data_IF_960228002549
#
_entry.id   IF_960228002549
#
_cell.length_a   1.000
_cell.length_b   1.000
_cell.length_c   1.000
_cell.angle_alpha   90.00
_cell.angle_beta   90.00
_cell.angle_gamma   90.00
#
_symmetry.space_group_name_H-M   'P 1'
#
loop_
_entity.id
_entity.type
_entity.pdbx_description
1 polymer ?
#
# COMPACT_ATOMS: atom_id res chain seq x y z
N UNK A 1 1.55 22.45 6.50
CA UNK A 1 1.61 20.76 7.38
C UNK A 1 1.72 21.04 8.39
N UNK A 2 0.59 20.12 9.58
CA UNK A 2 0.79 19.89 10.54
C UNK A 2 0.84 18.20 10.76
N UNK A 3 1.30 17.76 12.10
CA UNK A 3 0.86 16.52 11.87
C UNK A 3 -0.27 16.20 13.48
N UNK A 4 -1.29 15.34 12.92
CA UNK A 4 -2.31 15.65 14.17
C UNK A 4 -2.41 13.78 14.02
N UNK A 5 -2.31 13.09 15.50
CA UNK A 5 -2.42 12.03 15.81
C UNK A 5 -1.29 10.92 14.36
N UNK A 6 0.11 11.73 14.32
CA UNK A 6 0.94 11.22 13.60
C UNK A 6 0.74 10.70 11.91
N UNK A 7 -0.58 11.43 11.55
CA UNK A 7 -0.80 11.52 10.33
C UNK A 7 -0.70 13.00 9.59
N UNK A 8 0.04 13.57 8.58
CA UNK A 8 0.31 14.55 8.22
C UNK A 8 -1.45 15.40 7.68
N UNK A 9 -1.43 16.49 7.81
CA UNK A 9 -2.51 17.69 7.26
C UNK A 9 -2.24 18.68 7.27
N UNK A 10 -2.94 19.15 6.22
CA UNK A 10 -2.62 20.08 4.92
C UNK A 10 -3.56 20.93 4.94
N UNK A 11 -3.64 22.12 4.64
CA UNK A 11 -4.18 23.16 4.80
C UNK A 11 -5.10 23.28 3.33
N UNK A 12 -6.72 22.98 3.47
CA UNK A 12 -7.29 22.36 2.31
C UNK A 12 -7.53 23.19 1.26
N UNK A 13 -7.43 25.21 1.62
CA UNK A 13 -7.22 26.15 0.89
C UNK A 13 -5.89 26.28 -0.28
N UNK A 14 -4.64 26.00 0.53
CA UNK A 14 -3.81 26.15 -0.08
C UNK A 14 -3.42 24.57 -1.39
N UNK A 15 -4.04 23.75 -0.87
CA UNK A 15 -3.89 22.73 -1.73
C UNK A 15 -4.98 22.24 -2.84
N UNK A 16 -6.08 23.46 -2.76
CA UNK A 16 -6.96 23.86 -3.43
C UNK A 16 -6.51 24.55 -4.66
N UNK A 17 -5.87 25.70 -4.65
CA UNK A 17 -5.11 26.89 -5.04
C UNK A 17 -3.68 25.82 -5.78
N UNK A 18 -2.95 25.71 -5.31
CA UNK A 18 -1.88 24.41 -5.61
C UNK A 18 -2.71 23.46 -6.77
N UNK A 19 -3.35 22.90 -6.76
CA UNK A 19 -3.98 22.02 -7.28
C UNK A 19 -5.00 22.96 -8.58
N UNK A 20 -5.29 24.32 -8.80
CA UNK A 20 -6.48 25.00 -9.83
C UNK A 20 -7.72 24.58 -9.46
N UNK A 21 -8.04 24.29 -8.13
CA UNK A 21 -9.54 23.84 -7.69
C UNK A 21 -10.25 25.39 -6.99
N UNK A 22 -10.38 26.25 -8.56
CA UNK A 22 -10.83 27.97 -8.17
C UNK A 22 -11.90 27.45 -7.20
N UNK A 23 -13.12 26.66 -7.20
CA UNK A 23 -14.57 26.25 -6.28
C UNK A 23 -14.42 25.33 -4.99
N UNK A 24 -13.18 25.77 -4.01
CA UNK A 24 -12.98 24.99 -3.02
C UNK A 24 -13.81 24.20 -2.01
N UNK A 25 -14.65 25.05 -2.12
CA UNK A 25 -16.26 23.91 -1.63
C UNK A 25 -16.68 23.07 -2.65
N UNK A 26 -16.69 23.33 -3.65
CA UNK A 26 -17.37 22.41 -4.82
C UNK A 26 -16.05 21.16 -4.53
N UNK A 27 -15.25 21.18 -4.33
CA UNK A 27 -13.97 20.76 -4.04
C UNK A 27 -13.92 19.84 -3.08
N UNK A 28 -14.15 20.37 -1.91
CA UNK A 28 -14.38 19.73 -0.74
C UNK A 28 -15.71 18.93 -0.04
N UNK A 29 -16.89 19.43 -1.00
CA UNK A 29 -17.61 19.10 -0.90
C UNK A 29 -17.50 17.16 -1.30
N UNK A 30 -16.29 16.56 -1.83
CA UNK A 30 -16.18 15.07 -2.91
C UNK A 30 -15.25 14.76 -1.89
N UNK A 31 -14.51 15.24 -0.82
CA UNK A 31 -13.95 14.33 0.23
C UNK A 31 -14.98 13.76 1.06
N UNK A 32 -14.56 12.96 1.72
CA UNK A 32 -14.97 12.11 2.70
C UNK A 32 -15.46 13.22 3.87
N UNK A 33 -15.99 12.80 4.63
CA UNK A 33 -16.10 13.55 6.21
C UNK A 33 -14.83 13.57 7.04
N UNK A 34 -14.15 11.98 7.02
CA UNK A 34 -12.94 11.67 7.99
C UNK A 34 -11.80 12.28 7.29
N UNK A 35 -12.08 12.69 5.96
CA UNK A 35 -10.49 12.92 5.73
C UNK A 35 -10.38 14.50 5.20
N UNK A 36 -11.43 15.03 5.97
CA UNK A 36 -11.35 16.91 5.95
C UNK A 36 -12.14 17.04 7.22
N UNK A 37 -11.94 18.60 8.12
CA UNK A 37 -13.10 19.40 8.61
C UNK A 37 -11.98 19.39 9.78
N UNK A 38 -10.82 19.14 10.23
CA UNK A 38 -9.77 19.43 11.08
C UNK A 38 -9.81 20.89 10.83
N UNK A 39 -10.09 21.83 12.43
CA UNK A 39 -9.81 23.28 12.09
C UNK A 39 -8.25 23.23 12.87
N UNK A 40 -7.25 23.66 11.90
CA UNK A 40 -5.78 23.78 11.85
C UNK A 40 -5.70 25.43 12.18
N UNK A 41 -5.42 25.94 13.30
CA UNK A 41 -5.05 27.57 13.47
C UNK A 41 -3.56 27.64 13.21
N UNK A 42 -3.86 28.57 11.79
CA UNK A 42 -3.15 29.02 11.36
C UNK A 42 -2.64 30.84 10.99
N UNK A 43 -1.71 31.23 11.83
CA UNK A 43 -1.30 32.91 11.96
C UNK A 43 -0.74 33.01 10.90
N UNK A 44 -1.86 34.01 10.60
CA UNK A 44 -2.07 34.96 9.13
C UNK A 44 -2.14 36.39 9.57
N UNK A 45 -1.42 37.25 8.49
CA UNK A 45 -1.59 38.80 8.29
C UNK A 45 -2.45 39.21 9.19
N UNK A 46 -3.44 38.99 9.36
CA UNK A 46 -4.86 39.35 10.11
C UNK A 46 -5.29 38.84 11.50
N UNK A 47 -3.91 37.74 11.71
CA UNK A 47 -3.99 37.25 12.94
C UNK A 47 -4.48 35.79 12.98
N UNK A 48 -4.56 34.82 14.18
CA UNK A 48 -4.41 33.55 13.93
C UNK A 48 -6.06 33.22 13.50
N UNK A 49 -6.30 32.05 12.73
CA UNK A 49 -7.34 31.94 11.60
C UNK A 49 -7.10 30.17 11.93
N UNK A 50 -8.49 29.74 11.91
CA UNK A 50 -8.82 27.95 11.87
C UNK A 50 -9.16 28.27 11.05
N UNK A 51 -8.49 27.46 9.86
CA UNK A 51 -8.65 27.05 8.62
C UNK A 51 -9.03 25.36 8.66
N UNK A 52 -10.12 24.76 7.75
CA UNK A 52 -10.02 23.23 7.23
C UNK A 52 -9.04 22.97 6.60
N UNK A 53 -8.20 21.59 7.27
CA UNK A 53 -7.32 20.54 6.77
C UNK A 53 -7.95 19.71 6.26
N UNK A 54 -7.26 19.47 5.07
CA UNK A 54 -7.54 17.18 4.79
C UNK A 54 -6.09 16.82 5.41
N UNK A 55 -6.55 15.48 5.46
CA UNK A 55 -5.56 14.39 5.41
C UNK A 55 -4.76 14.04 4.14
N UNK A 56 -3.97 12.87 4.09
CA UNK A 56 -3.36 12.31 3.14
C UNK A 56 -4.20 11.80 2.03
N UNK A 57 -5.33 11.03 2.67
CA UNK A 57 -6.36 10.42 2.33
C UNK A 57 -7.04 11.32 1.63
N UNK A 58 -7.42 12.70 2.00
CA UNK A 58 -8.29 13.86 1.25
C UNK A 58 -7.42 14.64 0.42
N UNK A 59 -5.92 14.29 0.22
CA UNK A 59 -5.15 15.23 -0.75
C UNK A 59 -5.43 14.41 -1.84
N UNK A 60 -4.98 13.28 -1.90
CA UNK A 60 -5.28 12.50 -3.02
C UNK A 60 -6.64 12.26 -3.57
N UNK A 61 -7.97 12.43 -2.94
CA UNK A 61 -9.33 12.56 -3.39
C UNK A 61 -9.19 13.96 -4.39
N UNK A 62 -8.85 15.13 -3.82
CA UNK A 62 -8.00 16.45 -4.16
C UNK A 62 -7.41 16.41 -5.57
N UNK A 63 -6.18 15.86 -5.53
CA UNK A 63 -5.55 15.84 -6.57
C UNK A 63 -6.03 15.16 -7.81
N UNK A 64 -6.73 14.27 -7.61
CA UNK A 64 -7.26 12.71 -8.61
C UNK A 64 -8.72 14.13 -9.34
N UNK A 65 -9.26 14.97 -8.54
CA UNK A 65 -10.42 15.78 -9.55
C UNK A 65 -9.49 17.16 -10.01
N UNK A 66 -8.27 17.77 -9.73
CA UNK A 66 -7.50 18.91 -10.11
C UNK A 66 -7.35 18.27 -12.13
N UNK A 67 -7.33 19.40 -12.84
CA UNK A 67 -7.13 19.35 -14.54
C UNK A 67 -5.92 19.81 -14.76
N UNK A 68 -5.20 20.47 -13.70
CA UNK A 68 -3.98 21.03 -14.46
C UNK A 68 -2.76 19.60 -14.42
N UNK A 69 -1.99 20.13 -15.35
CA UNK A 69 -0.93 18.99 -16.48
C UNK A 69 -0.05 18.35 -14.97
N UNK A 70 0.20 19.28 -14.07
CA UNK A 70 1.48 17.90 -13.33
C UNK A 70 0.02 17.05 -11.98
N UNK A 71 -0.85 17.71 -11.58
CA UNK A 71 -2.10 16.74 -11.21
C UNK A 71 -2.32 15.65 -11.90
N UNK A 72 -2.22 15.78 -13.18
CA UNK A 72 -2.79 14.31 -14.11
C UNK A 72 -1.72 13.59 -14.08
N UNK A 73 -0.35 14.21 -14.37
CA UNK A 73 1.13 13.23 -14.47
C UNK A 73 1.14 12.48 -13.66
N UNK A 74 1.04 13.72 -12.02
CA UNK A 74 0.72 12.42 -10.74
C UNK A 74 -0.22 11.44 -10.92
N UNK A 75 -1.70 11.46 -10.77
CA UNK A 75 -2.57 10.27 -11.10
C UNK A 75 -1.69 9.26 -11.84
N UNK A 76 -1.22 9.62 -13.41
CA UNK A 76 -1.17 8.87 -14.52
C UNK A 76 0.16 8.10 -13.60
N UNK A 77 0.83 8.79 -12.67
CA UNK A 77 2.41 7.77 -12.20
C UNK A 77 1.35 6.73 -11.09
N UNK A 78 0.90 7.45 -10.19
CA UNK A 78 0.41 6.95 -9.31
C UNK A 78 -0.70 5.73 -9.54
N UNK A 79 -1.62 5.86 -10.81
CA UNK A 79 -2.32 4.48 -11.30
C UNK A 79 -1.51 3.50 -12.35
N UNK A 80 -0.60 3.86 -13.14
CA UNK A 80 -0.29 3.40 -13.71
C UNK A 80 1.31 2.64 -13.12
N UNK A 81 1.83 3.19 -12.70
CA UNK A 81 3.18 2.71 -12.00
C UNK A 81 2.89 2.44 -10.64
N UNK A 82 2.77 3.26 -9.85
CA UNK A 82 2.88 3.13 -8.23
C UNK A 82 2.04 1.79 -7.59
N UNK A 83 0.64 1.99 -8.16
CA UNK A 83 -0.60 1.50 -7.59
C UNK A 83 -0.33 -0.33 -8.21
N UNK A 84 0.09 -0.44 -9.32
CA UNK A 84 0.57 -1.63 -10.33
C UNK A 84 1.71 -2.59 -9.24
N UNK A 85 2.85 -1.45 -9.01
CA UNK A 85 3.96 -1.94 -8.22
C UNK A 85 3.69 -2.48 -6.89
N UNK A 86 2.37 -1.65 -6.01
CA UNK A 86 2.31 -1.84 -4.76
C UNK A 86 1.57 -3.53 -4.80
N UNK A 87 0.67 -3.86 -5.83
CA UNK A 87 -0.05 -4.49 -6.21
C UNK A 87 0.68 -6.43 -6.47
N UNK A 88 1.46 -5.94 -7.35
CA UNK A 88 2.28 -6.98 -7.75
C UNK A 88 3.59 -7.52 -6.87
N UNK A 89 3.97 -6.44 -6.44
CA UNK A 89 5.07 -6.65 -5.94
C UNK A 89 5.11 -6.52 -3.75
N UNK A 90 3.58 -5.55 -3.63
CA UNK A 90 3.93 -5.43 -2.15
C UNK A 90 4.66 -4.14 -1.85
N UNK A 91 5.75 -3.44 -2.75
CA UNK A 91 6.18 -2.05 -2.68
C UNK A 91 6.14 -1.52 -4.30
N UNK A 92 7.31 -0.42 -3.87
CA UNK A 92 7.59 0.45 -4.88
C UNK A 92 8.87 1.04 -4.85
N UNK A 93 9.74 0.83 -5.90
CA UNK A 93 10.81 1.53 -5.84
C UNK A 93 10.68 2.55 -6.83
N UNK A 94 11.17 3.71 -6.32
CA UNK A 94 11.45 4.85 -7.43
C UNK A 94 12.53 4.56 -8.19
N UNK A 95 12.23 4.75 -9.71
CA UNK A 95 13.36 4.75 -10.88
C UNK A 95 14.26 5.51 -10.45
N UNK A 96 15.24 4.91 -10.71
CA UNK A 96 16.79 5.43 -10.30
C UNK A 96 17.33 5.13 -9.03
N UNK A 97 15.97 5.24 -8.17
CA UNK A 97 16.24 4.25 -6.29
C UNK A 97 17.66 2.97 -6.77
N UNK A 98 18.73 3.42 -6.20
CA UNK A 98 19.68 2.17 -5.86
C UNK A 98 19.27 1.58 -4.47
N UNK A 99 18.59 0.62 -4.83
CA UNK A 99 18.47 -0.12 -3.13
C UNK A 99 19.80 -0.76 -3.21
N UNK A 100 20.30 -0.73 -1.62
CA UNK A 100 21.38 -1.89 -1.28
C UNK A 100 20.64 -2.81 -1.18
N UNK A 101 21.97 -3.83 -1.70
CA UNK A 101 21.31 -5.73 -1.59
C UNK A 101 20.57 -6.24 -0.18
N UNK A 102 21.10 -5.17 0.95
CA UNK A 102 20.42 -5.19 2.05
C UNK A 102 18.68 -5.01 2.43
N UNK A 103 18.85 -3.71 1.56
CA UNK A 103 17.57 -3.20 1.67
C UNK A 103 16.61 -4.14 1.08
N UNK A 104 16.90 -4.11 -0.04
CA UNK A 104 16.25 -5.65 -0.82
C UNK A 104 15.82 -6.70 -0.47
N UNK A 105 16.63 -7.19 0.67
CA UNK A 105 16.88 -8.31 0.74
C UNK A 105 15.88 -8.28 2.37
N UNK A 106 15.98 -7.24 3.55
CA UNK A 106 14.81 -6.99 4.22
C UNK A 106 13.96 -6.91 3.35
N UNK A 107 13.24 -6.39 2.43
CA UNK A 107 11.53 -6.10 1.99
C UNK A 107 11.52 -7.33 1.46
N UNK A 108 12.54 -8.40 1.04
CA UNK A 108 11.79 -9.60 0.74
C UNK A 108 11.61 -10.34 1.99
N UNK A 109 12.37 -10.17 2.57
CA UNK A 109 12.31 -10.91 3.79
C UNK A 109 10.69 -10.89 4.86
N UNK A 110 10.71 -9.30 4.77
CA UNK A 110 9.25 -8.69 5.27
C UNK A 110 7.89 -9.38 4.41
N UNK A 111 8.06 -9.25 2.99
CA UNK A 111 6.99 -10.08 2.19
C UNK A 111 6.89 -11.33 2.30
N UNK A 112 7.82 -11.76 2.45
CA UNK A 112 7.92 -13.93 2.55
C UNK A 112 7.06 -13.90 3.94
N UNK A 113 7.65 -13.02 4.90
CA UNK A 113 6.93 -12.95 6.32
C UNK A 113 5.30 -13.10 6.54
N UNK A 114 5.20 -12.09 5.55
CA UNK A 114 3.37 -12.24 5.02
C UNK A 114 2.81 -12.90 4.41
N UNK A 115 3.23 -13.43 3.21
CA UNK A 115 3.03 -14.65 2.69
C UNK A 115 2.79 -15.97 3.22
N UNK A 116 4.39 -16.57 4.35
CA UNK A 116 4.09 -17.83 4.04
C UNK A 116 2.87 -18.59 5.11
N UNK A 117 2.20 -17.98 5.98
CA UNK A 117 0.75 -18.21 6.09
C UNK A 117 0.09 -18.80 5.55
N UNK A 118 0.18 -18.52 4.18
CA UNK A 118 -0.72 -18.68 3.23
C UNK A 118 -0.24 -19.42 1.80
N UNK A 119 1.15 -20.09 2.55
CA UNK A 119 1.34 -20.70 1.45
C UNK A 119 1.58 -21.81 1.78
N UNK A 120 1.83 -23.54 0.80
CA UNK A 120 2.12 -24.58 1.16
C UNK A 120 2.98 -25.29 0.38
N UNK A 121 3.79 -26.77 0.57
CA UNK A 121 4.95 -26.99 -0.22
C UNK A 121 4.39 -27.85 -1.52
N UNK A 122 2.82 -27.65 -1.80
CA UNK A 122 2.20 -27.78 -3.25
C UNK A 122 2.41 -26.53 -4.01
N UNK A 123 2.43 -25.56 -3.15
CA UNK A 123 2.67 -23.88 -4.43
C UNK A 123 3.83 -23.83 -4.29
N UNK A 124 4.63 -24.52 -3.72
CA UNK A 124 6.20 -24.31 -3.81
C UNK A 124 6.62 -25.42 -5.31
N UNK A 125 5.67 -26.60 -5.42
CA UNK A 125 6.26 -27.29 -6.81
C UNK A 125 5.08 -26.77 -8.04
N UNK A 126 4.26 -25.98 -7.90
CA UNK A 126 3.54 -25.01 -8.64
C UNK A 126 4.81 -23.84 -9.38
N UNK A 127 5.07 -23.09 -8.04
CA UNK A 127 5.43 -22.31 -8.84
C UNK A 127 7.35 -22.31 -9.27
N UNK A 128 7.77 -23.43 -9.26
CA UNK A 128 9.01 -24.40 -9.65
C UNK A 128 8.81 -24.46 -11.04
N UNK A 129 7.52 -25.03 -11.15
CA UNK A 129 7.00 -25.19 -12.54
C UNK A 129 6.86 -24.28 -13.46
N UNK A 130 6.60 -23.07 -12.98
CA UNK A 130 6.10 -21.54 -13.67
C UNK A 130 6.92 -21.32 -13.98
N UNK A 131 8.30 -21.05 -13.32
CA UNK A 131 9.07 -20.42 -13.62
C UNK A 131 10.74 -20.53 -13.89
N UNK A 132 10.39 -22.09 -13.98
CA UNK A 132 11.44 -22.92 -14.72
C UNK A 132 12.61 -23.33 -13.56
N UNK A 133 12.48 -22.51 -12.37
CA UNK A 133 13.56 -22.69 -11.24
C UNK A 133 13.24 -24.40 -10.89
N UNK A 134 14.29 -25.03 -10.05
CA UNK A 134 14.05 -25.94 -9.11
C UNK A 134 13.67 -25.93 -7.78
N UNK A 135 12.43 -26.79 -7.46
CA UNK A 135 12.17 -26.83 -5.86
C UNK A 135 13.09 -26.24 -4.71
N UNK A 136 14.28 -26.54 -4.85
CA UNK A 136 14.82 -26.39 -4.14
C UNK A 136 15.74 -24.87 -3.93
N UNK A 137 15.51 -24.07 -5.31
CA UNK A 137 15.64 -22.90 -5.23
C UNK A 137 14.81 -22.29 -4.49
N UNK A 138 13.21 -22.26 -5.25
CA UNK A 138 12.33 -21.54 -4.54
C UNK A 138 12.24 -21.94 -2.64
N UNK A 139 12.85 -23.00 -1.88
CA UNK A 139 12.96 -23.33 -1.08
C UNK A 139 13.66 -22.40 0.21
N UNK A 140 14.98 -21.89 -1.13
CA UNK A 140 15.87 -20.75 -0.40
C UNK A 140 15.61 -19.31 -0.60
N UNK A 141 14.84 -19.34 -1.54
CA UNK A 141 13.76 -17.91 -1.92
C UNK A 141 13.33 -17.76 -0.58
N UNK A 142 12.62 -18.46 -0.07
CA UNK A 142 11.26 -18.96 0.76
C UNK A 142 12.30 -18.58 2.16
N UNK A 143 13.34 -19.20 2.35
CA UNK A 143 14.08 -18.89 3.32
C UNK A 143 15.14 -17.79 3.50
N UNK A 144 15.18 -17.32 2.83
CA UNK A 144 15.42 -15.62 2.33
C UNK A 144 17.26 -15.69 2.05
N UNK A 145 17.66 -17.25 1.38
CA UNK A 145 18.45 -17.35 1.44
C UNK A 145 19.53 -17.15 -0.20
N UNK A 146 18.78 -16.71 -0.98
CA UNK A 146 18.62 -16.53 -2.40
C UNK A 146 19.24 -14.53 -2.87
N UNK A 147 20.18 -14.66 -3.18
CA UNK A 147 20.54 -13.11 -3.97
C UNK A 147 20.31 -13.20 -5.08
N UNK A 148 20.19 -11.74 -5.64
CA UNK A 148 20.16 -11.55 -7.27
C UNK A 148 18.58 -11.91 -8.38
N UNK A 149 18.73 -13.11 -8.32
CA UNK A 149 17.65 -13.78 -9.01
C UNK A 149 16.22 -14.26 -8.39
N UNK A 150 15.58 -13.51 -7.21
CA UNK A 150 14.64 -14.07 -6.43
C UNK A 150 13.42 -13.43 -7.62
N UNK A 151 13.28 -12.29 -7.72
CA UNK A 151 12.66 -11.66 -8.36
C UNK A 151 11.08 -12.46 -8.74
N UNK A 152 11.11 -12.88 -9.69
CA UNK A 152 10.79 -14.01 -10.46
C UNK A 152 9.50 -14.98 -9.50
N UNK A 153 10.73 -15.64 -8.82
CA UNK A 153 9.81 -16.62 -8.04
C UNK A 153 9.28 -15.72 -6.73
N UNK A 154 9.87 -14.70 -6.02
CA UNK A 154 8.81 -13.80 -5.00
C UNK A 154 7.63 -13.72 -5.96
N UNK A 155 7.51 -13.10 -6.93
CA UNK A 155 6.31 -12.90 -7.44
C UNK A 155 5.04 -14.02 -7.65
N UNK A 156 5.94 -15.23 -8.59
CA UNK A 156 4.98 -16.26 -8.71
C UNK A 156 4.46 -16.84 -6.63
N UNK A 157 5.49 -16.59 -5.51
CA UNK A 157 5.06 -16.86 -4.93
C UNK A 157 3.76 -15.70 -4.03
N UNK A 158 4.18 -14.69 -4.38
CA UNK A 158 3.11 -13.81 -4.29
C UNK A 158 1.51 -13.67 -4.67
N UNK A 159 1.38 -14.59 -5.72
CA UNK A 159 0.36 -14.50 -6.49
C UNK A 159 -0.48 -15.95 -5.88
N UNK A 160 0.06 -16.40 -5.76
CA UNK A 160 0.14 -17.60 -5.13
C UNK A 160 -0.75 -17.40 -3.62
N UNK A 161 0.31 -17.09 -2.87
CA UNK A 161 -0.69 -16.47 -1.70
C UNK A 161 -1.36 -15.47 -1.51
N UNK A 162 -1.53 -14.74 -2.47
CA UNK A 162 -2.88 -14.20 -2.82
C UNK A 162 -3.96 -15.06 -3.11
N UNK A 163 -3.83 -15.78 -3.88
CA UNK A 163 -4.97 -16.72 -4.51
C UNK A 163 -5.62 -17.75 -3.15
N UNK A 164 -4.43 -18.34 -2.20
CA UNK A 164 -4.52 -18.96 -1.32
C UNK A 164 -5.45 -18.28 0.23
N UNK A 165 -4.98 -16.95 0.33
CA UNK A 165 -5.67 -15.91 1.63
C UNK A 165 -7.22 -16.06 0.92
N UNK A 166 -7.53 -15.31 -0.32
CA UNK A 166 -8.97 -15.94 -0.36
C UNK A 166 -9.94 -16.78 0.06
N UNK A 167 -9.22 -17.90 0.34
CA UNK A 167 -9.58 -19.41 0.95
C UNK A 167 -8.99 -19.63 2.11
N UNK A 168 -8.34 -19.05 2.36
CA UNK A 168 -7.47 -19.24 3.90
C UNK A 168 -8.66 -19.00 5.57
N UNK A 169 -8.80 -20.05 6.00
CA UNK A 169 -9.28 -20.32 7.31
C UNK A 169 -8.41 -20.48 8.37
N UNK A 170 -8.34 -19.12 9.04
CA UNK A 170 -7.11 -19.03 10.36
C UNK A 170 -7.62 -20.14 11.22
N UNK A 171 -6.48 -21.22 11.78
CA UNK A 171 -6.95 -22.25 12.38
C UNK A 171 -6.85 -22.12 13.59
N UNK A 172 -6.35 -21.08 13.99
CA UNK A 172 -6.09 -20.16 15.45
C UNK A 172 -7.18 -18.63 15.89
N UNK A 173 -8.45 -18.82 14.85
CA UNK A 173 -9.69 -17.78 14.98
C UNK A 173 -9.98 -18.74 16.04
N UNK A 174 -10.20 -17.72 16.74
CA UNK A 174 -11.26 -17.63 17.63
C UNK A 174 -13.13 -18.39 17.15
N UNK A 175 -13.58 -17.53 15.83
CA UNK A 175 -14.62 -18.57 15.15
C UNK A 175 -14.15 -20.13 14.96
N UNK A 176 -13.29 -20.39 14.54
CA UNK A 176 -12.80 -21.60 13.97
C UNK A 176 -12.74 -22.52 15.46
N UNK A 177 -12.38 -22.12 16.85
CA UNK A 177 -11.81 -22.67 17.73
C UNK A 177 -13.42 -22.71 18.12
N UNK A 178 -14.40 -21.55 18.31
CA UNK A 178 -15.74 -22.18 18.94
C UNK A 178 -16.50 -23.16 17.64
N UNK A 179 -16.41 -23.01 16.42
CA UNK A 179 -17.15 -23.90 15.24
C UNK A 179 -16.43 -25.22 15.67
N UNK A 180 -15.41 -25.73 16.19
CA UNK A 180 -14.78 -27.24 16.90
C UNK A 180 -15.25 -27.33 18.34
N UNK A 181 -15.31 -26.64 18.90
CA UNK A 181 -16.10 -27.30 20.14
C UNK A 181 -17.36 -26.70 19.71
N UNK A 182 -18.29 -26.80 19.48
CA UNK A 182 -19.80 -26.35 19.24
C UNK A 182 -19.99 -28.34 18.27
N UNK A 183 -19.21 -28.71 17.56
CA UNK A 183 -19.31 -29.76 16.48
C UNK A 183 -18.48 -30.88 17.72
N UNK A 184 -18.15 -30.50 18.69
CA UNK A 184 -17.95 -31.81 19.98
C UNK A 184 -18.95 -31.77 21.14
N UNK A 185 -19.58 -30.76 20.96
CA UNK A 185 -20.83 -30.51 21.69
C UNK A 185 -21.97 -31.85 21.42
#
# INVERSE_FOLDING_TARGET
>A
MQMVDGEPWFIAKDVCEVLGLIKYRDALSRVEDEDKGVSITVDTLGGPQAMTAVNESGFYCLAFQSRKPQARAFRKWVTGEVLPSLRKYGYYVAPGAQLTDEQREELERVMMGRMLRYLSRRDYIQVARRTGYPVWYVQRVVAGQAGGHAGSVMLALQERALKNRREYVDPTSEARMTSVIEQLS
#
